data_IF_537464179902
#
_entry.id   IF_537464179902
#
_cell.length_a   1.000
_cell.length_b   1.000
_cell.length_c   1.000
_cell.angle_alpha   90.00
_cell.angle_beta   90.00
_cell.angle_gamma   90.00
#
_symmetry.space_group_name_H-M   'P 1'
#
loop_
_entity.id
_entity.type
_entity.pdbx_description
1 polymer ?
#
# COMPACT_ATOMS: atom_id res chain seq x y z
N UNK A 1 -48.74 -9.42 30.42
CA UNK A 1 -48.57 -8.40 28.85
C UNK A 1 -47.17 -7.43 29.40
N UNK A 2 -46.10 -8.49 28.51
CA UNK A 2 -44.80 -7.01 28.77
C UNK A 2 -45.23 -5.67 27.79
N UNK A 3 -44.87 -4.56 28.60
CA UNK A 3 -45.46 -3.39 27.58
C UNK A 3 -43.97 -3.16 26.75
N UNK A 4 -44.72 -3.41 25.37
CA UNK A 4 -43.66 -3.09 23.95
C UNK A 4 -43.77 -1.95 23.57
N UNK A 5 -44.45 -0.58 24.12
CA UNK A 5 -44.05 0.95 23.82
C UNK A 5 -42.87 1.28 24.33
N UNK A 6 -41.66 0.92 24.68
CA UNK A 6 -40.55 1.92 25.21
C UNK A 6 -39.76 1.58 24.16
N UNK A 7 -39.81 0.65 23.11
CA UNK A 7 -38.88 -0.16 22.42
C UNK A 7 -38.66 1.30 21.22
N UNK A 8 -39.77 1.55 20.65
CA UNK A 8 -39.81 2.50 19.39
C UNK A 8 -39.45 4.06 19.33
N UNK A 9 -39.67 4.53 20.80
CA UNK A 9 -38.91 5.62 20.88
C UNK A 9 -37.45 5.78 20.94
N UNK A 10 -36.90 4.76 21.40
CA UNK A 10 -35.25 4.47 22.24
C UNK A 10 -34.53 3.83 20.36
N UNK A 11 -35.09 3.22 19.53
CA UNK A 11 -34.90 3.11 18.46
C UNK A 11 -34.82 3.98 17.80
N UNK A 12 -35.74 4.83 17.17
CA UNK A 12 -35.77 6.27 16.49
C UNK A 12 -34.86 7.17 17.17
N UNK A 13 -34.32 7.40 18.18
CA UNK A 13 -33.71 8.11 18.86
C UNK A 13 -32.15 7.83 18.68
N UNK A 14 -32.11 6.52 18.38
CA UNK A 14 -30.86 5.22 18.26
C UNK A 14 -30.43 5.89 16.35
N UNK A 15 -31.61 5.54 16.08
CA UNK A 15 -31.58 6.35 14.54
C UNK A 15 -30.95 7.70 14.36
N UNK A 16 -31.19 8.25 15.05
CA UNK A 16 -30.70 9.63 14.61
C UNK A 16 -29.62 9.91 15.46
N UNK A 17 -28.96 9.50 16.45
CA UNK A 17 -27.10 9.69 17.42
C UNK A 17 -26.54 9.34 16.36
N UNK A 18 -26.77 8.03 15.09
CA UNK A 18 -25.77 7.82 14.17
C UNK A 18 -26.30 8.48 12.88
N UNK A 19 -25.78 10.03 12.48
CA UNK A 19 -25.66 10.26 11.23
C UNK A 19 -24.82 9.13 10.35
N UNK A 20 -26.05 8.27 9.82
CA UNK A 20 -25.18 7.35 8.97
C UNK A 20 -24.36 8.09 8.09
N UNK A 21 -23.17 7.41 8.44
CA UNK A 21 -21.77 8.08 7.78
C UNK A 21 -21.94 7.82 6.06
N UNK A 22 -22.05 9.58 5.88
CA UNK A 22 -22.83 9.29 3.89
C UNK A 22 -21.52 8.89 3.77
N UNK A 23 -21.86 7.46 2.85
CA UNK A 23 -20.39 7.75 1.60
C UNK A 23 -20.62 8.61 1.17
N UNK A 24 -20.02 9.53 0.54
CA UNK A 24 -19.24 10.25 -0.49
C UNK A 24 -19.05 9.43 -1.62
N UNK A 25 -19.72 8.36 -2.03
CA UNK A 25 -19.93 7.70 -2.61
C UNK A 25 -20.98 7.07 -2.85
N UNK A 26 -21.51 6.54 -4.56
CA UNK A 26 -23.16 6.07 -4.40
C UNK A 26 -22.81 5.31 -5.74
N UNK A 27 -23.59 4.30 -5.92
CA UNK A 27 -23.84 3.63 -7.04
C UNK A 27 -24.58 4.30 -8.00
N UNK A 28 -24.56 4.52 -9.45
CA UNK A 28 -24.63 5.68 -10.51
C UNK A 28 -25.39 4.75 -11.86
N UNK A 29 -26.28 5.40 -12.62
CA UNK A 29 -26.97 4.68 -13.74
C UNK A 29 -25.66 4.59 -14.86
N UNK A 30 -25.59 4.12 -15.93
CA UNK A 30 -24.75 4.04 -16.84
C UNK A 30 -24.20 5.01 -17.62
N UNK A 31 -25.11 5.76 -18.05
CA UNK A 31 -25.46 7.28 -18.49
C UNK A 31 -24.67 8.04 -17.55
N UNK A 32 -24.94 8.13 -16.78
CA UNK A 32 -23.82 9.25 -15.45
C UNK A 32 -22.77 8.69 -15.43
N UNK A 33 -22.25 7.42 -14.84
CA UNK A 33 -20.64 6.55 -15.53
C UNK A 33 -20.35 7.34 -16.56
N UNK A 34 -21.07 6.70 -17.49
CA UNK A 34 -20.18 7.58 -18.54
C UNK A 34 -19.68 8.80 -19.13
N UNK A 35 -20.42 9.93 -18.57
CA UNK A 35 -20.44 11.56 -18.45
C UNK A 35 -19.22 11.84 -17.79
N UNK A 36 -18.54 10.99 -16.79
CA UNK A 36 -18.02 11.20 -16.01
C UNK A 36 -16.24 10.24 -15.97
N UNK A 37 -15.03 11.28 -16.51
CA UNK A 37 -13.89 10.38 -17.19
C UNK A 37 -13.10 10.11 -16.34
N UNK A 38 -12.80 11.05 -15.20
CA UNK A 38 -12.25 11.25 -13.98
C UNK A 38 -12.41 10.25 -13.16
N UNK A 39 -10.93 9.34 -12.38
CA UNK A 39 -11.30 8.69 -11.22
C UNK A 39 -10.75 9.18 -10.31
N UNK A 40 -11.11 8.09 -9.19
CA UNK A 40 -10.08 9.01 -7.96
C UNK A 40 -8.60 9.07 -7.75
N UNK A 41 -8.05 9.87 -7.07
CA UNK A 41 -6.49 9.75 -6.82
C UNK A 41 -6.01 8.99 -6.88
N UNK A 42 -4.97 7.99 -7.44
CA UNK A 42 -4.13 7.13 -6.87
C UNK A 42 -4.87 5.60 -7.11
N UNK A 43 -6.03 6.00 -8.10
CA UNK A 43 -6.67 4.48 -8.65
C UNK A 43 -5.72 3.53 -9.47
N UNK A 44 -4.60 4.46 -9.86
CA UNK A 44 -3.47 3.48 -10.62
C UNK A 44 -2.01 3.05 -10.15
N UNK A 45 -2.02 3.05 -8.47
CA UNK A 45 -1.24 2.34 -7.56
C UNK A 45 -1.89 1.25 -6.97
N UNK A 46 -2.93 0.83 -7.39
CA UNK A 46 -3.45 -0.41 -6.10
C UNK A 46 -3.08 -0.89 -6.95
N UNK A 47 -2.81 -2.04 -7.05
CA UNK A 47 -2.60 -3.76 -7.40
C UNK A 47 -1.09 -3.74 -7.96
N UNK A 48 -0.26 -2.34 -8.14
CA UNK A 48 1.14 -2.37 -8.91
C UNK A 48 2.25 -3.19 -8.18
N UNK A 49 2.55 -4.07 -8.63
CA UNK A 49 3.96 -4.40 -7.99
C UNK A 49 4.94 -3.85 -7.39
N UNK A 50 5.81 -4.11 -6.32
CA UNK A 50 6.54 -3.60 -6.23
C UNK A 50 7.67 -4.25 -5.61
N UNK A 51 8.87 -3.96 -6.44
CA UNK A 51 10.44 -4.69 -5.78
C UNK A 51 10.76 -4.70 -4.63
N UNK A 52 10.85 -5.72 -4.14
CA UNK A 52 11.04 -5.35 -2.59
C UNK A 52 12.57 -4.45 -2.12
N UNK A 53 13.34 -5.19 -2.97
CA UNK A 53 15.01 -5.19 -3.18
C UNK A 53 15.23 -3.74 -3.51
N UNK A 54 14.49 -3.30 -4.63
CA UNK A 54 14.75 -1.72 -5.34
C UNK A 54 14.19 -0.35 -4.80
N UNK A 55 13.01 -1.39 -3.87
CA UNK A 55 12.01 -0.08 -3.54
C UNK A 55 11.12 0.28 -4.67
N UNK A 56 11.53 -0.05 -6.07
CA UNK A 56 10.78 0.46 -7.02
C UNK A 56 9.34 -0.31 -7.77
N UNK A 57 8.64 0.37 -8.16
CA UNK A 57 7.34 -0.33 -8.99
C UNK A 57 7.83 -0.88 -10.14
N UNK A 58 6.97 -1.68 -10.28
CA UNK A 58 7.41 -2.71 -11.47
C UNK A 58 6.37 -2.48 -12.68
N UNK A 59 5.49 -1.66 -12.30
CA UNK A 59 4.86 -1.40 -13.85
C UNK A 59 3.96 -2.85 -14.05
N UNK A 60 3.86 -3.78 -13.42
CA UNK A 60 3.25 -5.03 -13.41
C UNK A 60 1.62 -5.23 -12.32
N UNK A 61 0.39 -5.34 -13.05
CA UNK A 61 -0.70 -5.02 -12.54
C UNK A 61 -0.92 -6.44 -11.82
N UNK A 62 -1.52 -6.64 -10.55
CA UNK A 62 -2.15 -7.48 -10.52
C UNK A 62 -3.81 -7.31 -10.04
N UNK A 63 -4.12 -6.39 -10.33
CA UNK A 63 -5.34 -6.10 -9.85
C UNK A 63 -5.67 -4.96 -11.61
N UNK A 64 -6.79 -4.61 -11.87
CA UNK A 64 -7.15 -4.03 -12.68
C UNK A 64 -7.88 -2.43 -12.45
N UNK A 65 -7.29 -1.80 -12.45
CA UNK A 65 -7.66 -0.48 -11.63
C UNK A 65 -8.14 0.22 -12.61
N UNK A 66 -8.89 0.37 -13.96
CA UNK A 66 -8.92 0.69 -15.06
C UNK A 66 -10.39 -0.03 -14.99
N UNK A 67 -11.15 -0.89 -14.66
CA UNK A 67 -12.42 -1.51 -14.44
C UNK A 67 -13.29 -0.62 -13.31
N UNK A 68 -14.41 -0.32 -14.03
CA UNK A 68 -15.13 0.73 -13.11
C UNK A 68 -16.89 0.65 -13.64
N UNK A 69 -17.15 -0.17 -14.51
CA UNK A 69 -18.52 -0.66 -14.56
C UNK A 69 -19.00 -1.62 -14.54
N UNK A 70 -19.62 -2.30 -13.70
CA UNK A 70 -20.62 -3.59 -13.34
C UNK A 70 -21.63 -4.33 -14.86
N UNK A 71 -21.32 -5.22 -14.41
CA UNK A 71 -21.86 -6.16 -15.50
C UNK A 71 -23.47 -5.71 -15.87
N UNK A 72 -24.19 -5.30 -15.14
CA UNK A 72 -25.26 -4.38 -15.18
C UNK A 72 -25.61 -3.05 -15.73
N UNK A 73 -24.12 -2.77 -16.26
CA UNK A 73 -23.95 -1.41 -16.33
C UNK A 73 -23.72 -0.18 -15.45
N UNK A 74 -23.80 -0.25 -14.28
CA UNK A 74 -23.70 0.52 -13.31
C UNK A 74 -22.23 0.97 -12.91
N UNK A 75 -21.87 1.85 -11.84
CA UNK A 75 -20.43 1.86 -11.17
C UNK A 75 -20.71 3.01 -10.43
N UNK A 76 -19.77 2.97 -9.27
CA UNK A 76 -19.50 3.68 -8.31
C UNK A 76 -19.17 5.11 -8.58
N UNK A 77 -20.05 6.18 -8.05
CA UNK A 77 -19.61 7.44 -8.05
C UNK A 77 -18.73 8.16 -6.84
N UNK A 78 -17.77 8.73 -6.65
CA UNK A 78 -17.23 9.25 -5.32
C UNK A 78 -17.14 10.77 -5.37
N UNK A 79 -17.69 11.51 -4.56
CA UNK A 79 -17.65 12.80 -4.55
C UNK A 79 -16.18 13.07 -3.55
N UNK A 80 -15.35 14.07 -4.51
CA UNK A 80 -14.07 14.30 -4.09
C UNK A 80 -14.18 15.78 -3.52
N UNK A 81 -14.51 16.42 -2.39
CA UNK A 81 -14.21 17.33 -1.59
C UNK A 81 -13.39 18.32 -1.74
N UNK A 82 -12.01 17.53 -1.80
CA UNK A 82 -10.61 18.09 -2.23
C UNK A 82 -10.45 18.67 -3.21
N UNK A 83 -11.29 18.04 -4.19
CA UNK A 83 -11.02 18.80 -5.64
C UNK A 83 -12.55 19.47 -6.01
N UNK A 84 -12.93 20.36 -5.24
CA UNK A 84 -14.30 21.05 -5.67
C UNK A 84 -15.50 20.33 -5.86
N UNK A 85 -15.39 18.95 -5.03
CA UNK A 85 -16.75 18.59 -4.87
C UNK A 85 -17.13 17.74 -6.24
N UNK A 86 -15.84 17.72 -7.06
CA UNK A 86 -16.10 16.91 -8.30
C UNK A 86 -16.20 15.45 -8.28
N UNK A 87 -17.15 15.04 -8.87
CA UNK A 87 -17.42 13.28 -9.21
C UNK A 87 -16.64 12.62 -9.86
N UNK A 88 -16.00 11.37 -8.94
CA UNK A 88 -15.07 10.67 -10.17
C UNK A 88 -15.56 8.89 -9.70
N UNK A 89 -15.22 8.38 -10.80
CA UNK A 89 -15.33 6.74 -10.73
C UNK A 89 -14.33 6.23 -9.68
N UNK A 90 -14.71 5.08 -8.98
CA UNK A 90 -14.31 4.39 -8.55
C UNK A 90 -13.93 3.38 -8.88
N UNK A 91 -12.84 2.45 -9.17
CA UNK A 91 -12.29 0.81 -9.91
C UNK A 91 -13.40 -0.31 -8.81
N UNK A 92 -13.63 -1.25 -9.30
CA UNK A 92 -14.08 -1.98 -8.87
C UNK A 92 -13.39 -2.57 -7.72
N UNK A 93 -12.46 -2.87 -8.32
CA UNK A 93 -11.07 -3.49 -6.78
C UNK A 93 -11.05 -3.29 -5.68
N UNK A 94 -12.26 -1.61 -5.62
CA UNK A 94 -11.69 -0.48 -4.97
C UNK A 94 -13.40 -0.80 -3.57
N UNK A 95 -13.69 -0.88 -2.43
CA UNK A 95 -14.26 -0.66 -1.77
C UNK A 95 -14.80 0.40 -0.90
N UNK A 96 -13.83 0.60 -0.40
CA UNK A 96 -13.68 1.70 0.45
C UNK A 96 -12.92 2.88 0.46
N UNK A 97 -13.07 3.90 -1.01
CA UNK A 97 -12.43 4.94 -0.69
C UNK A 97 -13.08 6.19 0.01
N UNK A 98 -12.32 6.85 0.80
CA UNK A 98 -12.31 7.99 1.70
C UNK A 98 -11.80 8.93 1.28
N UNK A 99 -11.80 10.27 1.80
CA UNK A 99 -11.60 11.46 1.92
C UNK A 99 -10.77 11.27 3.47
N UNK A 100 -9.57 11.75 3.80
CA UNK A 100 -9.16 12.35 5.04
C UNK A 100 -8.40 13.12 5.15
N UNK A 101 -8.77 14.27 5.71
CA UNK A 101 -7.79 15.42 6.67
C UNK A 101 -7.40 15.67 7.44
N UNK A 102 -5.90 14.82 7.08
CA UNK A 102 -5.09 15.36 8.61
C UNK A 102 -3.69 15.73 8.22
N UNK A 103 -3.73 16.87 7.72
CA UNK A 103 -2.17 17.83 7.14
C UNK A 103 -1.87 18.18 8.34
N UNK A 104 -0.62 17.32 9.95
CA UNK A 104 0.04 18.17 10.62
C UNK A 104 1.16 18.39 9.98
N UNK A 105 1.43 19.64 9.99
CA UNK A 105 2.40 20.05 9.91
C UNK A 105 3.87 19.81 10.64
N UNK A 106 4.29 17.97 10.11
CA UNK A 106 5.25 17.54 11.54
C UNK A 106 5.94 16.84 10.67
N UNK A 107 7.61 17.79 10.72
CA UNK A 107 9.00 16.83 9.74
C UNK A 107 9.32 16.11 11.23
N UNK A 108 9.55 14.99 10.86
CA UNK A 108 10.39 13.77 11.53
C UNK A 108 11.62 13.81 11.02
N UNK A 109 12.79 13.82 11.75
CA UNK A 109 14.22 14.34 11.51
C UNK A 109 14.46 13.26 12.13
N UNK A 110 15.49 12.55 11.67
CA UNK A 110 16.48 11.35 12.74
C UNK A 110 17.79 11.36 12.11
N UNK A 111 19.08 11.63 12.83
CA UNK A 111 19.91 11.20 12.57
C UNK A 111 20.25 9.70 12.76
N UNK A 112 21.23 9.19 11.94
CA UNK A 112 21.42 7.90 11.69
C UNK A 112 23.28 7.39 11.75
N UNK A 113 23.19 6.96 12.54
CA UNK A 113 24.53 6.64 13.24
C UNK A 113 25.48 6.26 11.96
N UNK A 114 24.88 5.06 11.18
CA UNK A 114 25.38 4.30 10.28
C UNK A 114 24.53 3.66 8.98
N UNK A 115 25.25 3.43 8.03
CA UNK A 115 24.14 3.13 7.20
C UNK A 115 23.50 2.02 7.19
N UNK A 116 23.63 0.55 7.89
CA UNK A 116 22.38 0.40 8.57
C UNK A 116 21.34 0.57 8.95
N UNK A 117 21.47 1.89 9.96
CA UNK A 117 20.38 2.37 9.79
C UNK A 117 19.68 3.45 9.35
N UNK A 118 20.32 3.71 8.49
CA UNK A 118 19.91 4.33 7.50
C UNK A 118 18.68 4.04 6.35
N UNK A 119 19.53 2.65 6.40
CA UNK A 119 18.39 1.50 5.40
C UNK A 119 17.24 1.21 6.38
N UNK A 120 17.68 0.55 7.67
CA UNK A 120 16.85 0.28 8.42
C UNK A 120 15.30 1.25 8.52
N UNK A 121 15.69 2.69 8.55
CA UNK A 121 14.83 3.92 8.74
C UNK A 121 13.87 3.77 7.36
N UNK A 122 14.75 3.40 6.63
CA UNK A 122 14.07 3.45 4.97
C UNK A 122 13.20 2.02 4.48
N UNK A 123 13.18 0.78 5.33
CA UNK A 123 12.86 -0.21 4.96
C UNK A 123 11.73 -0.31 6.14
N UNK A 124 11.66 0.56 7.61
CA UNK A 124 10.61 0.72 8.26
C UNK A 124 9.28 1.28 7.06
N UNK A 125 9.46 1.91 5.70
CA UNK A 125 8.41 1.89 5.20
C UNK A 125 7.49 1.25 4.48
N UNK A 126 7.91 -0.47 4.70
CA UNK A 126 6.93 -1.31 4.83
C UNK A 126 6.34 -1.78 5.66
N UNK A 127 5.05 -1.47 5.65
CA UNK A 127 4.57 -1.75 7.13
C UNK A 127 3.82 -3.06 7.01
N UNK A 128 3.71 -3.94 6.03
CA UNK A 128 2.88 -5.24 6.02
C UNK A 128 4.49 -6.35 6.42
N UNK A 129 3.88 -7.50 6.88
CA UNK A 129 4.98 -8.60 6.93
C UNK A 129 4.88 -9.42 5.56
N UNK A 130 5.68 -8.26 4.42
CA UNK A 130 5.76 -8.93 3.27
C UNK A 130 6.19 -10.13 2.84
N UNK A 131 6.96 -10.88 3.67
CA UNK A 131 7.76 -11.99 3.80
C UNK A 131 7.08 -13.43 4.43
N UNK A 132 5.54 -12.82 4.63
CA UNK A 132 4.69 -14.54 4.95
C UNK A 132 4.29 -14.77 3.49
N UNK A 133 4.41 -16.04 3.95
CA UNK A 133 4.34 -17.07 2.63
C UNK A 133 5.87 -17.04 1.60
N UNK A 134 7.22 -16.00 1.63
CA UNK A 134 8.41 -16.65 1.27
C UNK A 134 9.16 -17.26 1.81
N UNK A 135 10.05 -18.19 1.10
CA UNK A 135 11.65 -18.49 1.93
C UNK A 135 12.31 -17.82 1.62
N UNK A 136 12.19 -16.73 2.54
CA UNK A 136 13.44 -15.88 2.86
C UNK A 136 14.54 -16.44 3.85
N UNK A 137 15.56 -16.77 3.53
CA UNK A 137 17.06 -17.37 4.34
C UNK A 137 16.96 -16.24 5.47
N UNK A 138 16.56 -16.59 6.61
CA UNK A 138 16.56 -15.99 7.92
C UNK A 138 18.04 -16.47 8.65
N UNK A 139 19.22 -15.20 8.15
CA UNK A 139 20.31 -15.77 9.55
C UNK A 139 20.51 -14.84 10.72
N UNK A 140 20.08 -15.49 11.38
CA UNK A 140 19.75 -15.47 13.03
C UNK A 140 20.27 -13.95 13.43
N UNK A 141 21.44 -13.38 12.83
CA UNK A 141 22.33 -12.92 13.73
C UNK A 141 21.89 -11.18 12.95
N UNK A 142 21.18 -11.17 11.99
CA UNK A 142 20.92 -9.52 11.12
C UNK A 142 19.06 -9.62 10.57
N UNK A 143 18.49 -8.54 11.17
CA UNK A 143 17.81 -8.07 10.83
C UNK A 143 17.43 -8.10 9.55
N UNK A 144 16.37 -9.51 8.77
CA UNK A 144 16.39 -9.88 7.68
C UNK A 144 15.49 -8.62 6.99
N UNK A 145 14.85 -7.73 7.92
CA UNK A 145 14.36 -6.37 6.62
C UNK A 145 14.90 -5.50 6.23
N UNK A 146 16.52 -5.70 7.11
CA UNK A 146 17.09 -4.13 6.24
C UNK A 146 18.18 -5.15 5.36
N UNK A 147 18.29 -6.65 5.62
CA UNK A 147 19.30 -7.39 4.68
C UNK A 147 18.68 -7.09 3.11
N UNK A 148 17.85 -7.43 3.16
CA UNK A 148 16.50 -7.54 1.36
C UNK A 148 16.03 -6.66 0.92
N UNK A 149 15.46 -5.48 1.95
CA UNK A 149 14.30 -4.80 1.52
C UNK A 149 15.08 -2.92 1.39
N UNK A 150 15.04 -2.50 0.21
CA UNK A 150 16.03 -1.50 -0.47
C UNK A 150 17.59 -1.95 -0.65
N UNK A 151 18.03 -3.26 -0.51
CA UNK A 151 19.16 -3.57 -0.70
C UNK A 151 20.04 -3.40 -2.09
N UNK A 152 19.09 -3.53 -2.95
CA UNK A 152 19.60 -2.43 -4.63
C UNK A 152 18.81 -1.23 -4.72
N UNK A 153 18.63 -0.61 -4.22
CA UNK A 153 18.13 0.55 -4.15
C UNK A 153 19.13 2.10 -4.28
N UNK A 154 18.92 3.38 -4.91
CA UNK A 154 19.76 4.14 -5.23
C UNK A 154 20.21 4.86 -3.31
N UNK A 155 19.36 4.86 -2.80
CA UNK A 155 19.81 4.97 -1.00
C UNK A 155 20.96 3.99 -0.47
N UNK A 156 20.75 2.49 -1.02
CA UNK A 156 21.89 1.69 -0.78
C UNK A 156 23.35 2.08 -1.38
N UNK A 157 23.19 2.21 -2.68
CA UNK A 157 24.11 2.48 -3.31
C UNK A 157 24.95 4.53 -2.44
N UNK A 158 23.80 4.90 -2.38
CA UNK A 158 24.15 6.37 -1.63
C UNK A 158 25.13 5.92 -0.38
N UNK A 159 24.60 5.44 0.42
CA UNK A 159 24.96 4.82 1.65
C UNK A 159 26.26 4.24 1.77
N UNK A 160 26.16 3.39 0.87
CA UNK A 160 27.60 2.19 0.72
C UNK A 160 28.55 3.32 0.05
N UNK A 161 28.47 3.62 -0.74
CA UNK A 161 29.60 4.68 -1.47
C UNK A 161 30.24 5.61 -0.27
N UNK A 162 29.34 6.51 0.32
CA UNK A 162 29.90 7.17 1.65
C UNK A 162 30.43 6.12 2.28
N UNK A 163 30.10 5.31 3.14
CA UNK A 163 31.02 4.31 3.91
C UNK A 163 32.08 3.49 3.67
N UNK A 164 32.41 3.26 2.36
CA UNK A 164 33.51 3.69 2.36
C UNK A 164 34.93 4.37 1.92
N UNK A 165 34.05 5.92 1.09
CA UNK A 165 35.36 7.00 1.57
C UNK A 165 35.27 7.45 2.96
N UNK A 166 35.04 7.36 3.69
CA UNK A 166 35.01 8.04 5.48
C UNK A 166 33.70 7.11 6.41
N UNK A 167 34.41 7.75 7.26
CA UNK A 167 33.13 7.94 8.63
C UNK A 167 31.96 8.91 8.34
N UNK A 168 30.69 8.18 7.69
CA UNK A 168 29.70 9.18 7.89
C UNK A 168 28.86 9.24 8.77
N UNK A 169 27.47 10.45 9.20
CA UNK A 169 26.60 10.30 9.72
C UNK A 169 25.24 10.56 8.83
N UNK A 170 24.31 10.09 8.62
CA UNK A 170 23.14 10.24 7.74
C UNK A 170 22.10 10.75 8.13
N UNK A 171 21.17 12.09 7.88
CA UNK A 171 20.36 12.81 8.34
C UNK A 171 18.75 12.07 7.22
N UNK A 172 18.02 11.73 7.89
CA UNK A 172 16.50 11.29 7.33
C UNK A 172 15.71 12.54 7.61
N UNK A 173 14.96 12.85 6.48
CA UNK A 173 13.72 13.49 6.83
C UNK A 173 12.61 13.32 5.82
N UNK A 174 11.39 12.83 7.08
CA UNK A 174 10.49 12.37 6.62
C UNK A 174 9.54 13.45 6.84
N UNK A 175 8.54 13.76 5.61
CA UNK A 175 7.69 14.66 5.67
C UNK A 175 6.05 13.41 5.43
N UNK A 176 5.29 13.80 6.42
CA UNK A 176 3.74 12.86 5.71
C UNK A 176 3.12 13.96 4.84
N UNK A 177 3.37 13.04 3.07
CA UNK A 177 2.18 14.43 2.50
C UNK A 177 0.72 13.74 3.06
N UNK A 178 -0.34 14.28 2.60
CA UNK A 178 -1.66 14.56 2.43
C UNK A 178 -1.64 12.83 1.59
N UNK A 179 -2.00 11.86 1.91
CA UNK A 179 -1.88 10.68 0.62
C UNK A 179 -3.65 11.32 0.32
N UNK A 180 -4.22 11.27 -0.53
CA UNK A 180 -5.37 10.64 -1.26
C UNK A 180 -6.19 9.63 -0.73
N UNK A 181 -5.79 8.51 -0.55
CA UNK A 181 -5.57 7.62 -0.22
C UNK A 181 -5.45 7.40 1.40
N UNK A 182 -6.08 7.24 2.36
CA UNK A 182 -6.31 6.65 3.56
C UNK A 182 -6.88 5.29 3.41
N UNK A 183 -5.77 4.22 3.83
CA UNK A 183 -6.16 3.03 4.04
C UNK A 183 -7.20 2.87 5.31
N UNK A 184 -8.27 1.86 5.23
CA UNK A 184 -8.60 2.52 6.55
C UNK A 184 -7.63 1.49 7.63
N UNK A 185 -7.76 1.79 9.00
CA UNK A 185 -6.99 1.27 9.85
C UNK A 185 -8.06 0.04 10.12
N UNK A 186 -7.40 -1.17 9.74
CA UNK A 186 -8.76 -2.79 10.22
C UNK A 186 -9.00 -2.89 8.37
N UNK A 187 -8.37 -3.66 8.03
CA UNK A 187 -8.21 -4.93 7.14
C UNK A 187 -7.25 -6.03 7.43
N UNK A 188 -7.80 -6.80 8.56
CA UNK A 188 -7.64 -8.48 8.77
C UNK A 188 -8.32 -8.66 7.91
N UNK A 189 -7.62 -10.04 7.27
CA UNK A 189 -8.02 -11.04 6.61
C UNK A 189 -8.46 -10.59 5.21
N UNK A 190 -7.43 -10.76 4.36
CA UNK A 190 -7.58 -11.11 2.49
C UNK A 190 -7.24 -12.58 2.03
N UNK A 191 -8.10 -13.56 2.97
CA UNK A 191 -7.95 -14.91 2.63
C UNK A 191 -8.17 -15.00 1.49
N UNK A 192 -8.16 -14.27 0.20
CA UNK A 192 -9.02 -15.13 -1.02
C UNK A 192 -8.37 -13.66 -2.14
N UNK A 193 -7.01 -13.45 -2.72
CA UNK A 193 -6.67 -13.19 -3.71
C UNK A 193 -6.14 -14.19 -4.61
N UNK A 194 -6.94 -15.24 -4.99
CA UNK A 194 -6.84 -16.29 -5.98
C UNK A 194 -7.07 -15.48 -7.06
N UNK A 195 -6.08 -15.12 -7.84
CA UNK A 195 -6.04 -14.84 -9.27
C UNK A 195 -4.78 -15.87 -9.98
N UNK A 196 -5.87 -17.32 -10.38
CA UNK A 196 -4.64 -18.03 -11.20
C UNK A 196 -4.17 -17.24 -12.24
N UNK A 197 -3.28 -16.52 -12.54
CA UNK A 197 -2.07 -16.36 -13.92
C UNK A 197 -1.63 -17.54 -14.17
N UNK A 198 -2.17 -18.20 -15.32
CA UNK A 198 -1.58 -19.56 -15.92
C UNK A 198 0.02 -19.31 -15.50
N UNK A 199 0.39 -19.82 -14.77
CA UNK A 199 2.32 -19.90 -15.03
C UNK A 199 2.79 -21.13 -15.87
N UNK A 200 3.47 -20.30 -16.82
CA UNK A 200 4.55 -21.44 -17.85
C UNK A 200 5.71 -22.18 -16.81
N UNK A 201 5.32 -23.51 -16.63
CA UNK A 201 6.46 -24.10 -16.02
C UNK A 201 6.64 -24.30 -14.69
N UNK A 202 6.89 -25.02 -14.40
CA UNK A 202 7.77 -25.59 -13.01
C UNK A 202 8.62 -25.61 -12.46
N UNK A 203 9.29 -24.55 -11.71
CA UNK A 203 11.24 -24.14 -11.57
C UNK A 203 11.10 -25.10 -11.02
N UNK A 204 11.70 -26.27 -11.89
CA UNK A 204 12.82 -27.43 -11.03
C UNK A 204 14.07 -26.71 -10.30
N UNK A 205 14.04 -26.84 -9.22
CA UNK A 205 14.98 -26.49 -8.20
C UNK A 205 16.24 -27.34 -8.56
N UNK A 206 17.01 -27.36 -9.47
CA UNK A 206 18.37 -27.33 -9.89
C UNK A 206 19.53 -26.59 -9.47
N UNK A 207 19.78 -26.60 -8.21
CA UNK A 207 20.88 -26.45 -7.12
C UNK A 207 22.24 -26.64 -7.86
N UNK A 208 22.75 -25.56 -8.89
CA UNK A 208 23.87 -25.70 -9.51
C UNK A 208 25.23 -25.05 -8.47
N UNK A 209 25.83 -25.98 -7.87
CA UNK A 209 27.18 -25.53 -6.74
C UNK A 209 27.95 -24.69 -7.58
N UNK A 210 27.90 -23.67 -7.80
CA UNK A 210 29.13 -22.64 -8.44
C UNK A 210 30.09 -22.63 -7.75
N UNK A 211 30.81 -23.04 -7.46
CA UNK A 211 32.38 -23.21 -7.17
C UNK A 211 32.96 -21.83 -7.21
N UNK A 212 33.21 -21.22 -6.66
CA UNK A 212 34.07 -20.16 -6.14
C UNK A 212 35.53 -20.10 -6.73
N UNK A 213 36.46 -19.78 -7.11
CA UNK A 213 37.52 -20.18 -7.00
C UNK A 213 38.47 -18.90 -6.02
N UNK A 214 39.06 -19.65 -4.99
CA UNK A 214 39.46 -18.71 -3.95
C UNK A 214 41.20 -18.47 -4.34
N UNK A 215 40.99 -16.91 -4.61
CA UNK A 215 42.35 -16.20 -4.68
C UNK A 215 42.53 -15.47 -3.63
N UNK A 216 43.22 -15.40 -3.00
CA UNK A 216 44.48 -15.78 -3.13
C UNK A 216 45.25 -14.11 -2.52
N UNK A 217 45.78 -13.93 -1.38
CA UNK A 217 46.37 -12.73 -0.96
C UNK A 217 48.22 -12.44 -1.36
N UNK A 218 48.18 -11.41 -2.01
CA UNK A 218 49.51 -10.71 -2.31
C UNK A 218 49.35 -9.56 -2.63
#
# INVERSE_FOLDING_TARGET
MPRFGAFIPLLLFLLFIFPGATSNCHTSTENECKKLTAFVPGHSLIGEGIDVTTMGRKGAYLVDSSLWQHEDGTCTLCQNRLQGGQWQRLPLAVVDWRVHVSCRRKLSSSVQQSAMGMMESAASAVQNDWKVGLDVPVKPKVNVQVALAGSRSKLASFVVDHTRMDKYSFMSQKRPRPLLLCLPRGYHDQRHVLLAGTWPGEADGHSEEGHWPVGGLL
#
